data_IF_326934434220
#
_entry.id   IF_326934434220
#
_cell.length_a   1.000
_cell.length_b   1.000
_cell.length_c   1.000
_cell.angle_alpha   90.00
_cell.angle_beta   90.00
_cell.angle_gamma   90.00
#
_symmetry.space_group_name_H-M   'P 1'
#
loop_
_entity.id
_entity.type
_entity.pdbx_description
1 polymer ?
#
# COMPACT_ATOMS: atom_id res chain seq x y z
N UNK A 1 -12.25 -4.89 -7.85
CA UNK A 1 -12.77 -4.52 -6.98
C UNK A 1 -13.70 -5.29 -6.50
N UNK A 2 -13.76 -5.01 -4.93
CA UNK A 2 -14.78 -6.20 -4.20
C UNK A 2 -15.79 -6.17 -4.65
N UNK A 3 -17.03 -7.12 -4.43
CA UNK A 3 -18.68 -7.59 -5.28
C UNK A 3 -18.87 -6.50 -4.77
N UNK A 4 -18.56 -5.61 -3.69
CA UNK A 4 -19.50 -4.33 -3.03
C UNK A 4 -18.80 -3.34 -2.76
N UNK A 5 -19.36 -2.37 -2.97
CA UNK A 5 -18.64 -1.15 -1.98
C UNK A 5 -19.63 -0.08 -1.80
N UNK A 6 -20.25 0.51 -0.73
CA UNK A 6 -20.60 1.23 -0.33
C UNK A 6 -20.51 2.70 -0.93
N UNK A 7 -21.40 3.71 -1.05
CA UNK A 7 -20.76 4.70 -1.06
C UNK A 7 -20.51 5.62 -0.07
N UNK A 8 -19.05 6.64 0.64
CA UNK A 8 -18.38 6.44 1.47
C UNK A 8 -17.11 5.37 1.90
N UNK A 9 -17.32 4.71 1.42
CA UNK A 9 -16.21 3.72 1.73
C UNK A 9 -14.90 4.53 1.53
N UNK A 10 -13.50 4.15 1.82
CA UNK A 10 -12.11 3.94 1.69
C UNK A 10 -11.71 2.89 0.80
N UNK A 11 -11.54 3.35 -0.51
CA UNK A 11 -10.14 2.19 -1.32
C UNK A 11 -9.07 2.76 -1.32
N UNK A 12 -7.90 2.03 -1.04
CA UNK A 12 -6.16 1.92 -1.16
C UNK A 12 -6.22 0.97 -2.14
N UNK A 13 -5.42 1.47 -2.73
CA UNK A 13 -4.92 0.63 -3.94
C UNK A 13 -2.97 0.52 -3.82
N UNK A 14 -2.69 -0.50 -3.57
CA UNK A 14 -0.80 -0.96 -3.46
C UNK A 14 -0.75 -1.35 -4.63
N UNK A 15 0.17 -1.13 -5.65
CA UNK A 15 0.53 -1.45 -6.56
C UNK A 15 2.49 -1.57 -7.01
N UNK A 16 2.57 -2.41 -6.88
CA UNK A 16 4.14 -2.65 -7.55
C UNK A 16 4.65 -3.06 -8.88
N UNK A 17 5.40 -2.98 -9.66
CA UNK A 17 5.51 -3.04 -10.98
C UNK A 17 7.22 -3.33 -10.76
N UNK A 18 7.10 -4.31 -12.12
CA UNK A 18 8.89 -4.72 -12.61
C UNK A 18 9.09 -3.36 -13.51
N UNK A 19 10.40 -2.88 -13.16
CA UNK A 19 10.53 -1.20 -13.20
C UNK A 19 9.65 -0.27 -13.30
N UNK A 20 9.71 0.57 -13.81
CA UNK A 20 9.33 1.90 -13.56
C UNK A 20 8.40 2.87 -14.55
N UNK A 21 7.31 2.35 -14.98
CA UNK A 21 6.45 2.90 -15.92
C UNK A 21 5.98 4.62 -15.39
N UNK A 22 5.38 5.43 -16.37
CA UNK A 22 4.60 6.10 -15.75
C UNK A 22 2.96 5.44 -15.33
N UNK A 23 2.23 5.32 -14.37
CA UNK A 23 1.38 4.69 -14.35
C UNK A 23 0.03 6.13 -14.15
N UNK A 24 -0.68 5.87 -15.08
CA UNK A 24 -2.27 6.76 -15.14
C UNK A 24 -3.38 6.76 -13.97
N UNK A 25 -3.50 6.94 -12.96
CA UNK A 25 -4.96 6.57 -12.60
C UNK A 25 -6.39 6.57 -13.14
N UNK A 26 -6.83 5.79 -12.69
CA UNK A 26 -9.00 6.57 -13.04
C UNK A 26 -9.03 7.70 -12.54
N UNK A 27 -10.02 8.18 -13.03
CA UNK A 27 -10.58 9.51 -12.30
C UNK A 27 -11.05 9.42 -10.93
N UNK A 28 -10.43 10.00 -9.98
CA UNK A 28 -10.83 10.36 -8.99
C UNK A 28 -10.17 9.57 -7.82
N UNK A 29 -9.60 9.03 -8.04
CA UNK A 29 -8.14 8.31 -7.00
C UNK A 29 -7.07 9.68 -7.21
N UNK A 30 -6.79 9.75 -5.85
CA UNK A 30 -5.81 10.71 -4.93
C UNK A 30 -4.41 9.94 -4.95
N UNK A 31 -3.69 10.17 -5.70
CA UNK A 31 -2.15 9.91 -5.55
C UNK A 31 -1.22 10.03 -4.23
N UNK A 32 -0.60 9.14 -3.67
CA UNK A 32 -0.14 9.49 -2.65
C UNK A 32 1.45 9.65 -2.66
N UNK A 33 2.04 8.56 -3.24
CA UNK A 33 3.11 8.19 -3.32
C UNK A 33 3.43 7.20 -4.84
N UNK A 34 4.70 7.39 -5.43
CA UNK A 34 5.03 6.03 -6.16
C UNK A 34 6.35 6.37 -6.46
N UNK A 35 7.45 5.97 -6.22
CA UNK A 35 8.58 5.34 -6.09
C UNK A 35 9.62 4.49 -6.78
N UNK A 36 10.30 4.84 -7.33
CA UNK A 36 11.37 4.18 -8.17
C UNK A 36 12.43 3.34 -7.22
N UNK A 37 13.05 1.81 -7.82
CA UNK A 37 14.15 1.58 -7.00
C UNK A 37 15.36 2.02 -7.05
N UNK A 38 16.57 2.11 -6.26
CA UNK A 38 17.31 2.96 -6.35
C UNK A 38 18.85 2.18 -7.48
N UNK A 39 19.79 3.09 -8.27
CA UNK A 39 20.43 2.46 -9.29
C UNK A 39 20.31 1.85 -10.30
N UNK A 40 19.10 2.31 -10.75
CA UNK A 40 18.36 1.60 -11.79
C UNK A 40 17.12 1.54 -11.61
N UNK A 41 15.74 1.69 -13.18
CA UNK A 41 14.32 1.76 -13.17
C UNK A 41 13.61 0.07 -13.29
N UNK A 42 14.79 -1.17 -12.23
CA UNK A 42 13.76 -2.22 -11.74
C UNK A 42 12.67 -2.18 -11.05
N UNK A 43 12.24 -1.53 -10.52
CA UNK A 43 10.24 -1.57 -9.19
C UNK A 43 10.35 -0.03 -9.37
N UNK A 44 8.69 -0.07 -9.52
CA UNK A 44 8.13 0.83 -8.83
C UNK A 44 7.50 0.33 -7.63
N UNK A 45 7.28 1.23 -7.19
CA UNK A 45 5.90 0.86 -5.61
C UNK A 45 5.12 2.48 -5.35
N UNK A 46 3.76 2.00 -5.90
CA UNK A 46 2.73 3.31 -5.41
C UNK A 46 1.12 3.05 -4.94
N UNK A 47 1.14 4.07 -4.21
CA UNK A 47 -0.42 4.02 -3.48
C UNK A 47 -1.28 5.05 -3.97
N UNK A 48 -2.52 4.70 -4.08
CA UNK A 48 -3.29 5.43 -4.48
C UNK A 48 -4.20 5.19 -3.84
N UNK A 49 -5.42 6.44 -3.58
CA UNK A 49 -6.63 6.50 -2.17
C UNK A 49 -8.10 7.30 -3.33
N UNK A 50 -9.32 6.12 -3.02
CA UNK A 50 -10.62 7.24 -2.95
C UNK A 50 -11.69 7.02 -2.44
N UNK A 51 -12.29 7.72 -2.24
CA UNK A 51 -13.76 7.95 -1.35
C UNK A 51 -14.55 7.20 -2.68
N UNK A 52 -15.13 6.32 -2.09
CA UNK A 52 -16.10 5.49 -3.01
C UNK A 52 -17.28 6.63 -3.28
N UNK A 53 -17.86 5.92 -4.10
CA UNK A 53 -19.14 6.94 -4.93
C UNK A 53 -20.27 5.76 -4.70
N UNK A 54 -20.14 4.58 -4.36
CA UNK A 54 -21.22 3.12 -3.94
C UNK A 54 -21.36 2.27 -5.63
N UNK A 55 -20.53 3.30 -6.77
CA UNK A 55 -20.73 2.40 -8.06
C UNK A 55 -19.27 1.67 -8.56
N UNK A 56 -18.31 1.48 -7.99
CA UNK A 56 -17.49 0.98 -7.75
C UNK A 56 -17.55 -0.89 -7.66
N UNK A 57 -18.52 -1.40 -6.75
CA UNK A 57 -18.45 -2.42 -6.35
C UNK A 57 -19.06 -3.27 -7.75
N UNK A 58 -18.05 -4.61 -7.96
CA UNK A 58 -18.13 -5.49 -8.92
C UNK A 58 -17.45 -5.24 -10.43
N UNK A 59 -17.05 -4.13 -10.24
CA UNK A 59 -16.13 -3.23 -11.68
C UNK A 59 -14.84 -3.54 -11.52
N UNK A 60 -14.47 -3.01 -12.57
CA UNK A 60 -12.30 -2.73 -12.37
C UNK A 60 -12.39 -1.53 -12.54
N UNK A 61 -10.77 -0.83 -12.07
CA UNK A 61 -9.84 -0.08 -12.03
C UNK A 61 -9.14 -0.10 -12.20
N UNK A 62 -8.57 0.52 -13.93
CA UNK A 62 -7.82 0.59 -14.89
C UNK A 62 -6.36 1.65 -14.05
N UNK A 63 -5.80 1.08 -13.57
CA UNK A 63 -4.36 1.99 -13.73
C UNK A 63 -3.35 1.75 -15.08
N UNK A 64 -3.54 2.05 -15.61
CA UNK A 64 -3.03 2.26 -17.05
C UNK A 64 -0.80 2.49 -16.79
N UNK A 65 -0.47 1.70 -17.24
CA UNK A 65 0.85 1.54 -17.39
C UNK A 65 1.44 2.30 -18.91
N UNK A 66 2.64 3.24 -18.93
CA UNK A 66 3.37 4.07 -20.04
C UNK A 66 3.93 2.58 -20.92
N UNK A 67 4.19 1.75 -20.33
CA UNK A 67 4.60 0.58 -20.99
C UNK A 67 4.28 -0.98 -20.66
N UNK A 68 4.45 -1.65 -21.06
CA UNK A 68 3.52 -3.51 -21.07
C UNK A 68 4.93 -3.49 -20.05
N UNK A 69 4.14 -4.35 -18.44
CA UNK A 69 5.31 -4.16 -17.79
C UNK A 69 3.93 -5.42 -17.07
N UNK A 70 4.93 -6.09 -15.64
CA UNK A 70 4.58 -7.26 -14.73
C UNK A 70 4.50 -6.21 -13.57
N UNK A 71 2.92 -7.13 -12.77
CA UNK A 71 2.68 -5.80 -11.73
C UNK A 71 1.73 -6.68 -10.76
N UNK A 72 1.94 -6.27 -9.28
CA UNK A 72 1.11 -7.09 -8.48
C UNK A 72 0.35 -5.87 -8.01
N UNK A 73 -1.23 -5.93 -7.54
CA UNK A 73 -1.98 -5.48 -6.76
C UNK A 73 -2.69 -5.63 -5.84
N UNK A 74 -2.98 -4.80 -4.51
CA UNK A 74 -3.63 -5.09 -3.50
C UNK A 74 -4.59 -4.10 -3.20
N UNK A 75 -5.92 -4.44 -2.66
CA UNK A 75 -6.91 -3.12 -2.78
C UNK A 75 -7.68 -3.56 -1.54
N UNK A 76 -7.41 -2.31 -0.49
CA UNK A 76 -8.20 -2.53 0.78
C UNK A 76 -9.64 -1.70 0.69
N UNK A 77 -11.43 -2.30 0.91
CA UNK A 77 -11.92 -1.43 1.19
C UNK A 77 -12.03 -1.37 2.68
N UNK A 78 -12.04 0.12 3.14
CA UNK A 78 -12.57 0.63 4.60
C UNK A 78 -13.75 1.03 4.89
N UNK A 79 -14.58 0.60 5.30
CA UNK A 79 -15.92 1.16 5.71
C UNK A 79 -15.45 1.69 7.26
N UNK A 80 -16.03 2.98 7.78
CA UNK A 80 -16.80 3.31 8.92
C UNK A 80 -14.77 4.30 8.98
N UNK A 81 -14.30 4.94 8.17
CA UNK A 81 -13.50 6.06 8.44
C UNK A 81 -13.55 7.19 8.02
N UNK A 82 -12.92 7.93 8.83
CA UNK A 82 -13.35 9.29 8.94
C UNK A 82 -13.17 10.19 7.39
N UNK A 83 -14.21 10.40 6.95
CA UNK A 83 -13.91 11.22 6.20
C UNK A 83 -14.39 12.84 6.20
N UNK A 84 -13.30 13.85 6.07
CA UNK A 84 -13.37 15.25 6.43
C UNK A 84 -14.00 15.81 5.06
N UNK A 85 -13.79 14.91 4.03
CA UNK A 85 -14.43 15.84 2.62
C UNK A 85 -12.57 16.05 2.10
N UNK A 86 -11.83 15.62 2.30
CA UNK A 86 -10.61 15.58 1.91
C UNK A 86 -9.28 14.56 2.25
N UNK A 87 -9.31 13.48 1.31
CA UNK A 87 -8.62 12.60 2.04
C UNK A 87 -7.27 12.84 2.94
N UNK A 88 -6.38 13.70 1.81
CA UNK A 88 -5.32 13.44 3.11
C UNK A 88 -5.05 14.15 4.50
N UNK A 89 -6.03 14.04 4.63
CA UNK A 89 -6.21 14.38 6.34
C UNK A 89 -6.90 13.73 6.90
N UNK A 90 -7.32 12.91 6.65
CA UNK A 90 -7.82 11.29 7.10
C UNK A 90 -6.82 10.24 6.51
N UNK A 91 -5.86 9.93 5.39
CA UNK A 91 -4.89 8.97 5.33
C UNK A 91 -3.70 10.12 5.32
N UNK A 92 -2.87 9.56 6.08
CA UNK A 92 -1.05 9.82 5.54
C UNK A 92 -0.79 8.55 5.55
N UNK A 93 0.72 8.37 4.81
CA UNK A 93 1.45 7.73 4.29
C UNK A 93 3.13 7.87 4.89
N UNK A 94 3.96 7.50 5.08
CA UNK A 94 5.70 7.31 5.05
C UNK A 94 5.91 6.04 4.58
N UNK A 95 7.54 6.58 3.70
CA UNK A 95 7.86 5.75 2.85
C UNK A 95 9.01 5.31 2.61
N UNK A 96 9.79 4.80 2.64
CA UNK A 96 11.30 4.32 2.54
C UNK A 96 11.40 3.61 1.46
N UNK A 97 13.04 3.19 1.49
CA UNK A 97 13.42 1.92 1.19
C UNK A 97 14.47 1.29 1.14
N UNK A 98 15.32 -0.02 0.95
CA UNK A 98 16.51 -0.74 1.29
C UNK A 98 16.83 -1.44 0.30
N UNK A 99 17.86 -2.22 0.66
CA UNK A 99 18.58 -3.46 -0.14
C UNK A 99 18.58 -4.18 0.73
N UNK A 100 18.12 -5.00 1.41
CA UNK A 100 18.45 -6.22 2.44
C UNK A 100 17.29 -7.41 2.50
N UNK A 101 17.28 -8.18 3.39
CA UNK A 101 16.06 -9.19 3.25
C UNK A 101 14.91 -8.94 4.55
N UNK A 102 14.50 -7.65 4.35
CA UNK A 102 14.00 -7.04 5.53
C UNK A 102 13.18 -5.87 5.74
N UNK A 103 12.51 -5.74 4.53
CA UNK A 103 11.59 -4.64 4.02
C UNK A 103 10.60 -4.17 5.69
N UNK A 104 11.30 -2.92 5.49
CA UNK A 104 11.27 -1.88 7.06
C UNK A 104 10.39 -1.18 6.80
N UNK A 105 9.07 -0.79 6.78
CA UNK A 105 7.97 0.53 6.91
C UNK A 105 8.34 1.36 7.57
N UNK A 106 8.86 2.54 7.33
CA UNK A 106 8.83 3.35 8.21
C UNK A 106 8.01 3.68 9.33
N UNK A 107 8.58 4.13 10.68
CA UNK A 107 7.54 4.91 11.76
C UNK A 107 6.53 6.11 11.12
N UNK A 108 6.07 6.06 11.54
CA UNK A 108 4.52 7.14 11.01
C UNK A 108 3.92 7.95 12.22
N UNK A 109 4.17 9.28 12.32
CA UNK A 109 3.52 9.80 13.23
C UNK A 109 2.15 10.97 12.64
N UNK A 110 1.05 11.02 12.42
CA UNK A 110 0.08 11.35 11.80
C UNK A 110 -0.11 13.07 12.00
N UNK A 111 0.19 13.70 11.13
CA UNK A 111 0.13 15.48 11.69
C UNK A 111 -1.48 16.09 12.44
N UNK A 112 -1.19 16.06 13.52
CA UNK A 112 -2.81 16.75 14.28
C UNK A 112 -3.44 15.42 14.79
N UNK A 113 -3.05 14.12 14.70
CA UNK A 113 -4.11 13.05 15.07
C UNK A 113 -3.83 13.17 16.45
N UNK A 114 -3.12 12.91 17.58
CA UNK A 114 -2.67 12.82 18.42
C UNK A 114 -2.97 11.35 18.96
N UNK A 115 -3.76 10.95 19.79
CA UNK A 115 -4.21 9.58 20.15
C UNK A 115 -5.07 9.10 19.65
N UNK A 116 -5.79 9.07 18.84
CA UNK A 116 -6.90 8.35 17.68
C UNK A 116 -6.93 6.76 17.42
N UNK A 117 -8.14 6.21 17.13
CA UNK A 117 -8.76 4.81 16.73
C UNK A 117 -8.05 5.13 15.33
N UNK A 118 -6.64 4.81 15.10
CA UNK A 118 -6.48 4.45 13.88
C UNK A 118 -6.36 2.92 13.21
N UNK A 119 -6.62 2.59 11.75
CA UNK A 119 -5.88 1.77 10.80
C UNK A 119 -4.68 2.02 10.51
N UNK A 120 -3.62 1.08 11.04
CA UNK A 120 -2.42 1.61 10.56
C UNK A 120 -2.08 0.13 9.41
N UNK A 121 -1.25 0.02 8.35
CA UNK A 121 -1.24 -0.72 7.17
C UNK A 121 0.29 -0.46 7.12
N UNK A 122 0.95 -1.94 7.00
CA UNK A 122 1.86 -2.00 6.84
C UNK A 122 2.40 -2.65 5.32
N UNK A 123 2.84 -2.12 4.65
CA UNK A 123 3.08 -2.90 3.22
C UNK A 123 4.61 -2.33 2.58
N UNK A 124 4.98 -3.36 1.61
CA UNK A 124 6.03 -3.30 0.99
C UNK A 124 6.05 -3.69 -0.51
N UNK A 125 6.38 -3.42 -1.50
CA UNK A 125 6.69 -3.67 -3.04
C UNK A 125 8.62 -3.72 -3.37
N UNK A 126 8.11 -4.76 -4.22
CA UNK A 126 9.78 -5.48 -4.68
C UNK A 126 10.15 -6.15 -5.85
N UNK A 127 10.94 -5.98 -6.51
CA UNK A 127 11.31 -6.79 -7.64
C UNK A 127 12.30 -7.92 -7.57
N UNK A 128 11.10 -9.16 -8.36
CA UNK A 128 11.71 -10.26 -8.53
C UNK A 128 10.54 -11.12 -7.29
N UNK A 129 10.67 -12.37 -7.44
CA UNK A 129 9.81 -13.12 -6.27
C UNK A 129 10.36 -13.14 -5.34
N UNK A 130 9.80 -12.26 -4.23
CA UNK A 130 10.42 -11.99 -2.64
C UNK A 130 9.14 -11.96 -2.08
N UNK A 131 8.81 -12.96 -1.93
CA UNK A 131 7.21 -13.74 -1.06
C UNK A 131 7.74 -13.08 0.67
N UNK A 132 6.86 -12.86 1.55
CA UNK A 132 7.20 -12.73 2.50
C UNK A 132 7.02 -13.94 3.51
N UNK A 133 7.85 -13.96 4.41
CA UNK A 133 7.79 -15.37 5.14
C UNK A 133 7.87 -14.68 6.68
N UNK A 134 7.55 -13.90 6.64
CA UNK A 134 7.19 -13.40 8.09
C UNK A 134 6.34 -11.92 8.01
N UNK A 135 5.45 -11.13 9.12
CA UNK A 135 5.30 -10.05 8.70
C UNK A 135 5.06 -9.32 10.44
N UNK A 136 4.75 -8.03 10.15
CA UNK A 136 5.32 -7.17 10.95
C UNK A 136 4.47 -7.18 12.52
N UNK A 137 5.37 -7.66 13.93
CA UNK A 137 4.93 -8.08 14.76
C UNK A 137 3.25 -7.33 15.20
N UNK A 138 2.45 -8.19 15.90
CA UNK A 138 0.68 -7.84 16.45
C UNK A 138 0.84 -7.29 15.35
N UNK A 139 0.81 -7.32 13.84
CA UNK A 139 0.13 -7.25 12.17
C UNK A 139 -1.01 -8.61 12.33
N UNK A 140 -2.19 -8.15 11.59
CA UNK A 140 -3.12 -9.51 11.68
C UNK A 140 -3.57 -9.34 9.80
N UNK A 141 -3.83 -10.35 8.84
CA UNK A 141 -4.46 -10.64 7.75
C UNK A 141 -3.03 -10.55 6.98
N UNK A 142 -1.94 -11.09 7.40
CA UNK A 142 -0.71 -10.63 6.09
C UNK A 142 -1.06 -11.06 5.02
N UNK A 143 -1.05 -10.31 3.84
CA UNK A 143 -1.35 -10.87 2.42
C UNK A 143 -0.23 -10.68 1.60
N UNK A 144 -0.06 -11.35 0.76
CA UNK A 144 0.55 -11.33 -0.45
C UNK A 144 0.70 -11.69 -2.00
N UNK A 145 0.94 -10.46 -2.52
CA UNK A 145 0.82 -10.88 -4.19
C UNK A 145 2.11 -10.59 -4.66
N UNK A 146 1.68 -11.49 -5.97
CA UNK A 146 2.95 -11.19 -6.87
C UNK A 146 2.40 -11.63 -8.75
N UNK A 147 3.53 -11.02 -9.23
CA UNK A 147 2.64 -11.13 -10.90
C UNK A 147 3.09 -12.11 -11.49
N UNK A 148 4.09 -12.90 -10.89
CA UNK A 148 4.68 -14.45 -11.25
C UNK A 148 5.78 -15.22 -10.48
N UNK A 149 6.19 -15.69 -10.51
CA UNK A 149 7.24 -16.43 -9.99
C UNK A 149 8.92 -16.54 -10.60
N UNK A 150 8.77 -15.60 -11.09
CA UNK A 150 10.40 -15.14 -12.09
C UNK A 150 11.10 -13.95 -11.07
N UNK A 151 12.39 -14.17 -11.86
CA UNK A 151 13.37 -13.27 -11.36
C UNK A 151 12.72 -11.44 -12.03
N UNK A 152 11.88 -11.74 -12.72
CA UNK A 152 11.58 -9.79 -12.98
C UNK A 152 9.98 -10.09 -12.54
N UNK A 153 9.42 -10.65 -11.53
CA UNK A 153 8.12 -10.61 -10.71
C UNK A 153 8.19 -9.31 -9.89
N UNK A 154 6.54 -8.58 -9.84
CA UNK A 154 6.71 -7.83 -8.97
C UNK A 154 5.90 -8.37 -7.92
N UNK A 155 6.53 -7.88 -6.63
CA UNK A 155 6.06 -8.68 -5.70
C UNK A 155 5.29 -7.43 -4.78
N UNK A 156 3.93 -8.02 -3.91
CA UNK A 156 3.60 -6.96 -2.79
C UNK A 156 3.24 -8.04 -1.79
N UNK A 157 4.22 -7.37 -0.34
CA UNK A 157 2.88 -7.49 0.74
C UNK A 157 2.73 -6.80 1.51
N UNK A 158 1.37 -7.08 2.53
CA UNK A 158 1.04 -6.02 3.88
C UNK A 158 0.42 -6.78 4.37
N UNK A 159 0.21 -6.22 5.70
CA UNK A 159 -0.21 -6.50 6.81
C UNK A 159 -1.34 -4.92 7.67
N UNK A 160 -2.21 -5.36 8.61
CA UNK A 160 -3.00 -4.01 9.14
C UNK A 160 -3.13 -4.37 10.32
N UNK A 161 -3.05 -3.76 11.59
CA UNK A 161 -3.68 -3.57 12.82
C UNK A 161 -4.63 -2.28 13.15
N UNK A 162 -5.34 -2.41 13.84
CA UNK A 162 -6.36 -1.18 14.09
C UNK A 162 -6.05 -0.73 16.38
N UNK A 163 -5.43 0.19 15.98
CA UNK A 163 -5.07 0.50 17.63
C UNK A 163 -5.13 2.06 17.79
N UNK A 164 -5.68 2.24 19.30
CA UNK A 164 -5.22 3.89 19.45
C UNK A 164 -3.90 4.12 20.17
N UNK A 165 -3.10 5.06 19.27
CA UNK A 165 -1.50 5.38 19.20
C UNK A 165 -1.33 6.50 18.67
N UNK A 166 -0.82 7.58 19.07
CA UNK A 166 -0.14 8.86 18.20
C UNK A 166 0.59 8.16 16.93
N UNK A 167 1.39 7.60 17.35
CA UNK A 167 2.14 7.23 16.01
C UNK A 167 2.27 5.46 15.60
N UNK A 168 2.92 4.74 14.75
CA UNK A 168 3.07 3.56 14.52
C UNK A 168 4.42 3.30 13.91
N UNK A 169 5.31 2.28 14.74
CA UNK A 169 6.36 2.08 13.75
C UNK A 169 6.38 0.19 14.06
N UNK A 170 5.92 -0.53 12.43
CA UNK A 170 4.94 -1.75 12.63
C UNK A 170 5.90 -2.65 12.21
N UNK A 171 7.51 -2.50 12.19
CA UNK A 171 9.06 -3.66 12.56
C UNK A 171 8.75 -3.92 11.30
N UNK A 172 10.40 -4.64 10.61
CA UNK A 172 10.00 -5.29 9.17
C UNK A 172 9.13 -6.33 9.19
N UNK A 173 9.37 -6.75 7.65
CA UNK A 173 8.53 -8.01 7.58
C UNK A 173 9.88 -8.85 7.11
N UNK A 174 10.12 -9.99 7.02
CA UNK A 174 11.14 -11.10 6.16
C UNK A 174 10.52 -11.92 4.78
N UNK A 175 11.87 -11.37 3.98
CA UNK A 175 11.73 -12.47 3.24
C UNK A 175 12.71 -13.19 2.65
N UNK A 176 12.90 -13.59 1.95
CA UNK A 176 13.76 -15.04 1.75
C UNK A 176 15.24 -14.37 1.52
N UNK A 177 15.70 -13.67 0.79
CA UNK A 177 17.27 -13.12 0.22
C UNK A 177 17.07 -11.49 0.30
N UNK A 178 18.25 -10.96 0.24
CA UNK A 178 18.59 -9.54 0.00
C UNK A 178 17.86 -9.37 -1.75
N UNK A 179 16.48 -8.27 -1.32
CA UNK A 179 16.47 -7.61 -2.80
C UNK A 179 16.47 -5.97 -2.31
N UNK A 180 15.87 -5.32 -3.27
CA UNK A 180 15.39 -4.07 -3.15
C UNK A 180 13.75 -4.01 -2.86
N UNK A 181 13.64 -3.28 -1.96
CA UNK A 181 12.24 -3.29 -1.58
C UNK A 181 11.90 -1.72 -1.32
N UNK A 182 10.68 -1.27 -1.24
CA UNK A 182 10.24 0.13 -0.79
C UNK A 182 9.17 0.09 0.07
N UNK A 183 9.16 0.20 1.24
CA UNK A 183 8.20 -0.07 2.48
C UNK A 183 7.09 1.55 2.88
N UNK A 184 6.23 0.96 3.39
CA UNK A 184 5.18 2.50 3.42
C UNK A 184 4.77 1.59 4.81
N UNK A 185 4.36 2.77 5.52
CA UNK A 185 3.42 2.60 6.94
C UNK A 185 2.10 3.94 6.25
N UNK A 186 1.14 3.25 6.11
CA UNK A 186 -0.04 4.20 5.63
C UNK A 186 -1.06 4.54 7.10
N UNK A 187 -1.12 5.36 7.56
CA UNK A 187 -2.16 5.47 8.70
C UNK A 187 -3.66 6.07 7.78
N UNK A 188 -4.67 5.48 8.58
CA UNK A 188 -6.00 5.75 8.14
C UNK A 188 -7.13 6.45 9.57
N UNK A 189 -7.40 7.20 9.75
CA UNK A 189 -8.34 7.93 10.70
C UNK A 189 -9.71 6.76 10.66
N UNK A 190 -10.20 6.55 11.66
CA UNK A 190 -11.17 6.19 12.13
C UNK A 190 -12.58 6.80 12.34
N UNK A 191 -13.61 6.58 12.28
CA UNK A 191 -14.43 7.65 12.41
C UNK A 191 -14.95 7.05 13.65
N UNK A 192 -15.18 7.99 14.85
CA UNK A 192 -15.33 7.84 16.43
C UNK A 192 -16.88 6.74 16.77
#
# INVERSE_FOLDING_TARGET
MPGTVAAGDLLIVFLATHGTPNIAAPAGWTFFFGWNSWGGPSSKFSMYAKAANGTEGGTTANFQTSTAVKGAAQLYRISNWRNSGVIANDVEVNVTGSTDANPDPPALDPTNWGSEKTLWIAAYGADGDNAATAYPANYGNGTYAESDQSATSASLASAYVIRTSAAEDPAPFTIAASSFWIGCTVAVRLAA
#
